data_IF_992992806565
#
_entry.id   IF_992992806565
#
_cell.length_a   1.000
_cell.length_b   1.000
_cell.length_c   1.000
_cell.angle_alpha   90.00
_cell.angle_beta   90.00
_cell.angle_gamma   90.00
#
_symmetry.space_group_name_H-M   'P 1'
#
loop_
_entity.id
_entity.type
_entity.pdbx_description
1 polymer ?
#
# COMPACT_ATOMS: atom_id res chain seq x y z
N UNK A 1 -17.19 13.36 -15.33
CA UNK A 1 -16.39 13.35 -14.09
C UNK A 1 -16.26 11.73 -13.88
N UNK A 2 -15.89 10.77 -14.47
CA UNK A 2 -15.66 9.44 -14.40
C UNK A 2 -14.21 9.56 -13.39
N UNK A 3 -14.62 9.13 -12.03
CA UNK A 3 -13.31 8.80 -11.49
C UNK A 3 -13.24 7.15 -11.07
N UNK A 4 -11.84 6.74 -11.90
CA UNK A 4 -12.25 5.13 -11.38
C UNK A 4 -11.65 4.94 -9.80
N UNK A 5 -12.58 4.05 -9.40
CA UNK A 5 -12.38 3.61 -8.43
C UNK A 5 -11.68 2.38 -8.20
N UNK A 6 -10.54 2.34 -7.78
CA UNK A 6 -10.25 1.13 -7.12
C UNK A 6 -10.51 0.15 -5.65
N UNK A 7 -10.70 -0.45 -5.35
CA UNK A 7 -10.96 -1.16 -3.95
C UNK A 7 -10.13 -2.06 -4.07
N UNK A 8 -9.53 -2.69 -2.50
CA UNK A 8 -8.51 -3.82 -2.16
C UNK A 8 -9.72 -4.83 -1.59
N UNK A 9 -9.56 -5.89 -1.38
CA UNK A 9 -9.91 -6.98 -0.57
C UNK A 9 -9.70 -7.12 0.40
N UNK A 10 -10.04 -7.33 1.38
CA UNK A 10 -9.26 -7.75 2.71
C UNK A 10 -10.01 -8.55 3.57
N UNK A 11 -9.71 -9.04 4.56
CA UNK A 11 -10.38 -10.55 5.35
C UNK A 11 -10.93 -9.52 6.38
N UNK A 12 -10.66 -8.59 6.36
CA UNK A 12 -11.56 -7.19 7.48
C UNK A 12 -10.29 -6.48 8.04
N UNK A 13 -11.38 -5.58 8.66
CA UNK A 13 -10.65 -3.32 8.86
C UNK A 13 -10.91 -3.91 10.67
N UNK A 14 -9.66 -3.51 11.11
CA UNK A 14 -10.27 -3.45 12.98
C UNK A 14 -10.26 -2.32 13.33
N UNK A 15 -9.04 -1.37 13.33
CA UNK A 15 -9.47 0.07 13.82
C UNK A 15 -8.64 0.81 12.99
N UNK A 16 -8.52 1.84 13.16
CA UNK A 16 -7.50 3.13 12.82
C UNK A 16 -6.48 4.01 14.23
N UNK A 17 -5.63 3.42 13.52
CA UNK A 17 -3.76 3.78 13.96
C UNK A 17 -3.37 4.76 13.73
N UNK A 18 -2.87 5.43 14.69
CA UNK A 18 -1.86 7.17 14.61
C UNK A 18 -0.53 6.43 14.96
N UNK A 19 0.26 5.98 14.26
CA UNK A 19 1.60 5.85 13.91
C UNK A 19 2.65 6.81 13.94
N UNK A 20 3.34 7.44 14.74
CA UNK A 20 4.45 8.98 14.66
C UNK A 20 5.19 7.95 13.95
N UNK A 21 6.17 8.67 12.77
CA UNK A 21 6.99 8.25 11.98
C UNK A 21 8.03 7.93 12.39
N UNK A 22 8.40 8.00 13.54
CA UNK A 22 9.89 7.63 14.05
C UNK A 22 9.71 6.40 14.84
N UNK A 23 8.89 5.63 14.70
CA UNK A 23 7.96 4.68 15.29
C UNK A 23 8.32 3.42 14.15
N UNK A 24 8.20 4.56 13.38
CA UNK A 24 8.46 3.30 11.59
C UNK A 24 9.90 3.16 11.27
N UNK A 25 10.49 1.44 11.45
CA UNK A 25 11.38 0.86 11.53
C UNK A 25 11.92 0.64 9.60
N UNK A 26 12.24 0.06 8.92
CA UNK A 26 13.10 -0.78 7.66
C UNK A 26 12.17 -1.72 7.52
N UNK A 27 11.94 -2.05 6.51
CA UNK A 27 11.23 -3.38 6.39
C UNK A 27 12.28 -4.27 6.68
N UNK A 28 11.70 -5.48 7.63
CA UNK A 28 12.80 -6.34 7.57
C UNK A 28 12.98 -7.40 6.30
N UNK A 29 14.34 -7.84 6.08
CA UNK A 29 14.70 -8.71 4.62
C UNK A 29 13.97 -9.52 4.96
N UNK A 30 13.49 -10.20 5.85
CA UNK A 30 12.62 -11.58 5.22
C UNK A 30 11.50 -11.10 4.48
N UNK A 31 10.73 -9.45 4.86
CA UNK A 31 9.89 -9.25 3.63
C UNK A 31 9.98 -8.96 2.44
N UNK A 32 11.71 -8.46 2.42
CA UNK A 32 12.35 -8.18 0.93
C UNK A 32 12.33 -9.15 -0.02
N UNK A 33 12.39 -9.75 0.39
CA UNK A 33 12.70 -11.08 -0.12
C UNK A 33 11.57 -11.99 -1.24
N UNK A 34 11.48 -11.51 -2.45
CA UNK A 34 10.53 -12.41 -3.37
C UNK A 34 9.76 -11.38 -3.74
N UNK A 35 8.87 -10.42 -3.77
CA UNK A 35 8.14 -9.24 -4.60
C UNK A 35 7.50 -8.26 -4.03
N UNK A 36 8.51 -7.89 -2.45
CA UNK A 36 7.96 -6.80 -1.29
C UNK A 36 8.31 -5.19 -1.86
N UNK A 37 8.24 -5.62 -3.41
CA UNK A 37 8.87 -3.71 -3.70
C UNK A 37 7.10 -2.61 -2.99
N UNK A 38 6.40 -3.35 -2.85
CA UNK A 38 4.88 -2.17 -2.03
C UNK A 38 5.06 -2.12 -0.41
N UNK A 39 6.60 -3.01 0.53
CA UNK A 39 6.32 -2.53 1.76
C UNK A 39 7.01 -0.68 1.65
N UNK A 40 6.34 -0.05 2.40
CA UNK A 40 6.89 1.01 2.92
C UNK A 40 8.30 0.96 4.13
N UNK A 41 7.50 0.49 5.21
CA UNK A 41 8.07 -0.23 6.66
C UNK A 41 7.37 -1.27 7.19
N UNK A 42 7.94 -1.39 8.80
CA UNK A 42 7.38 -2.18 9.60
C UNK A 42 7.26 -0.70 10.85
N UNK A 43 6.14 -1.46 11.79
CA UNK A 43 6.09 -0.22 12.90
C UNK A 43 6.16 -1.60 13.91
N UNK A 44 6.21 -1.47 15.23
CA UNK A 44 5.86 -2.50 16.61
C UNK A 44 5.07 -1.63 17.21
N UNK A 45 3.92 -1.54 17.56
CA UNK A 45 2.90 -1.04 18.17
C UNK A 45 2.50 -2.19 19.68
N UNK A 46 2.63 -1.84 20.63
CA UNK A 46 1.92 -2.45 22.12
C UNK A 46 2.12 -3.74 21.64
N UNK A 47 3.55 -4.50 21.11
CA UNK A 47 3.67 -5.63 21.18
C UNK A 47 3.08 -6.59 19.54
N UNK A 48 2.48 -5.72 18.87
CA UNK A 48 2.21 -6.03 17.64
C UNK A 48 2.72 -5.17 16.56
N UNK A 49 3.51 -6.41 15.55
CA UNK A 49 4.58 -5.74 14.67
C UNK A 49 3.23 -5.50 13.22
N UNK A 50 3.04 -4.12 13.24
CA UNK A 50 2.36 -3.85 11.93
C UNK A 50 3.10 -3.19 10.29
N UNK A 51 2.66 -4.13 9.29
CA UNK A 51 3.54 -3.89 8.09
C UNK A 51 2.40 -2.70 7.45
N UNK A 52 3.40 -1.87 7.07
CA UNK A 52 3.28 -0.85 6.16
C UNK A 52 3.33 -0.86 4.87
N UNK A 53 2.10 -0.86 4.08
CA UNK A 53 1.74 -0.89 2.84
C UNK A 53 2.26 0.50 1.87
N UNK A 54 2.88 0.22 0.78
CA UNK A 54 2.89 1.31 -0.28
C UNK A 54 1.32 1.06 -1.48
N UNK A 55 0.48 1.87 -1.48
CA UNK A 55 -0.81 0.96 -2.54
C UNK A 55 -0.05 1.84 -3.65
N UNK A 56 0.63 2.57 -3.78
CA UNK A 56 0.74 2.99 -4.91
C UNK A 56 2.12 1.74 -5.92
N UNK A 57 2.82 1.05 -5.37
CA UNK A 57 3.75 0.52 -5.73
C UNK A 57 2.87 -1.16 -5.73
N UNK A 58 1.55 -1.78 -4.90
CA UNK A 58 0.54 -2.75 -4.33
C UNK A 58 0.65 -2.96 -5.88
N UNK A 59 -0.05 -1.82 -6.72
CA UNK A 59 -0.35 -1.62 -7.95
C UNK A 59 0.08 -2.51 -8.98
N UNK A 60 -0.17 -3.35 -9.73
CA UNK A 60 0.76 -3.81 -11.25
C UNK A 60 0.97 -2.83 -11.96
N UNK A 61 2.19 -2.99 -13.01
CA UNK A 61 1.99 -1.58 -13.76
C UNK A 61 1.10 -1.68 -15.08
N UNK A 62 0.51 -2.95 -15.16
CA UNK A 62 -1.01 -2.99 -16.06
C UNK A 62 -2.17 -2.04 -15.34
N UNK A 63 -2.31 -1.98 -13.88
CA UNK A 63 -3.46 -1.01 -13.09
C UNK A 63 -3.09 0.37 -13.25
N UNK A 64 -1.63 0.49 -13.08
CA UNK A 64 -1.14 1.66 -12.89
C UNK A 64 -1.18 2.59 -14.84
N UNK A 65 -0.99 1.64 -15.59
CA UNK A 65 -1.41 1.98 -17.28
C UNK A 65 -2.61 2.19 -17.28
N UNK A 66 -3.55 1.33 -16.37
CA UNK A 66 -4.92 0.99 -16.99
C UNK A 66 -5.58 2.93 -16.32
N UNK A 67 -5.16 2.97 -14.94
CA UNK A 67 -5.70 4.19 -14.19
C UNK A 67 -4.62 5.67 -14.68
N UNK A 68 -4.08 5.66 -15.85
CA UNK A 68 -3.22 6.50 -16.46
C UNK A 68 -3.71 6.93 -18.00
N UNK A 69 -4.54 5.52 -18.49
CA UNK A 69 -4.79 5.49 -19.76
C UNK A 69 -6.71 6.56 -19.51
N UNK A 70 -7.53 5.82 -18.35
CA UNK A 70 -8.64 6.29 -17.97
C UNK A 70 -8.67 8.14 -17.72
N UNK A 71 -7.88 8.55 -17.51
CA UNK A 71 -7.23 9.78 -17.22
C UNK A 71 -7.50 10.66 -18.65
N UNK A 72 -7.39 10.31 -19.74
CA UNK A 72 -6.89 10.56 -21.04
C UNK A 72 -8.48 10.87 -22.06
N UNK A 73 -9.82 11.40 -21.00
CA UNK A 73 -11.08 11.21 -21.84
C UNK A 73 -10.67 12.70 -22.89
N UNK A 74 -10.08 11.85 -24.18
CA UNK A 74 -10.11 13.02 -25.22
C UNK A 74 -11.55 13.93 -25.24
N UNK A 75 -11.85 14.91 -25.92
CA UNK A 75 -12.92 15.71 -25.43
C UNK A 75 -14.17 15.38 -26.55
#
# INVERSE_FOLDING_TARGET
>A
TAKDLLGLVVDSVREVLHIPVQDIGPAPEAATSGQAGFIAGVAKVTDRLIIILDISKVLSGEEQAALAEAGDVHP
#
